data_IF_941157509285
#
_entry.id   IF_941157509285
#
_cell.length_a   1.000
_cell.length_b   1.000
_cell.length_c   1.000
_cell.angle_alpha   90.00
_cell.angle_beta   90.00
_cell.angle_gamma   90.00
#
_symmetry.space_group_name_H-M   'P 1'
#
loop_
_entity.id
_entity.type
_entity.pdbx_description
1 polymer ?
#
# COMPACT_ATOMS: atom_id res chain seq x y z
N UNK A 1 -3.64 -19.08 -28.28
CA UNK A 1 -3.82 -17.49 -28.16
C UNK A 1 -2.57 -17.65 -27.86
N UNK A 2 -1.44 -17.03 -28.57
CA UNK A 2 -0.08 -16.57 -28.21
C UNK A 2 0.14 -15.86 -27.41
N UNK A 3 0.35 -16.21 -25.92
CA UNK A 3 0.75 -15.60 -24.79
C UNK A 3 1.82 -14.82 -25.05
N UNK A 4 1.86 -13.66 -24.34
CA UNK A 4 2.94 -12.54 -24.28
C UNK A 4 3.93 -12.45 -23.24
N UNK A 5 5.05 -13.15 -23.11
CA UNK A 5 5.84 -13.09 -22.47
C UNK A 5 6.96 -12.07 -21.99
N UNK A 6 7.09 -11.76 -20.64
CA UNK A 6 8.80 -10.91 -20.84
C UNK A 6 9.10 -11.77 -19.45
N UNK A 7 10.60 -12.21 -19.66
CA UNK A 7 10.88 -12.84 -18.50
C UNK A 7 12.41 -11.70 -18.09
N UNK A 8 12.63 -12.47 -16.74
CA UNK A 8 14.35 -12.63 -16.20
C UNK A 8 14.04 -12.93 -14.72
N UNK A 9 15.54 -13.68 -14.28
CA UNK A 9 15.62 -14.70 -13.31
C UNK A 9 17.04 -14.50 -12.61
N UNK A 10 17.22 -14.72 -11.20
CA UNK A 10 18.43 -15.45 -10.77
C UNK A 10 18.17 -15.76 -9.24
N UNK A 11 18.13 -16.44 -8.34
CA UNK A 11 18.37 -17.87 -8.39
C UNK A 11 19.66 -18.15 -7.13
N UNK A 12 19.92 -18.06 -6.71
CA UNK A 12 21.46 -18.88 -5.77
C UNK A 12 21.11 -20.23 -5.09
N UNK A 13 21.62 -21.55 -4.75
CA UNK A 13 22.36 -22.20 -5.81
C UNK A 13 22.41 -23.78 -5.98
N UNK A 14 23.12 -23.67 -6.52
CA UNK A 14 23.61 -25.52 -6.51
C UNK A 14 23.37 -25.93 -8.01
N UNK A 15 24.08 -26.79 -9.30
CA UNK A 15 24.41 -27.31 -10.16
C UNK A 15 23.68 -26.91 -11.54
N UNK A 16 24.39 -27.20 -12.49
CA UNK A 16 24.94 -26.29 -13.83
C UNK A 16 24.26 -25.84 -14.90
N UNK A 17 24.20 -24.43 -14.83
CA UNK A 17 23.85 -24.20 -16.61
C UNK A 17 24.61 -23.75 -17.04
N UNK A 18 25.31 -24.10 -18.54
CA UNK A 18 26.16 -23.51 -19.44
C UNK A 18 26.27 -21.47 -19.48
N UNK A 19 28.30 -21.68 -19.37
CA UNK A 19 28.17 -20.41 -20.10
C UNK A 19 28.31 -20.79 -21.57
N UNK A 20 28.03 -19.40 -22.64
CA UNK A 20 28.55 -18.92 -23.25
C UNK A 20 28.99 -17.80 -23.56
N UNK A 21 30.61 -17.63 -23.45
CA UNK A 21 30.99 -16.59 -23.45
C UNK A 21 32.51 -16.17 -24.59
N UNK A 22 32.42 -15.05 -24.91
CA UNK A 22 33.90 -14.09 -25.09
C UNK A 22 33.73 -12.81 -25.13
N UNK A 23 34.62 -12.13 -24.29
CA UNK A 23 36.13 -12.28 -23.77
C UNK A 23 36.65 -10.86 -23.81
N UNK A 24 37.67 -10.96 -22.50
CA UNK A 24 38.49 -10.12 -22.00
C UNK A 24 38.17 -8.72 -22.10
N UNK A 25 37.79 -7.94 -20.63
CA UNK A 25 38.37 -7.32 -19.70
C UNK A 25 36.95 -7.19 -18.72
N UNK A 26 37.26 -7.57 -17.72
CA UNK A 26 36.69 -6.88 -16.21
C UNK A 26 35.31 -7.00 -16.07
N UNK A 27 34.37 -7.76 -15.11
CA UNK A 27 33.31 -7.73 -14.84
C UNK A 27 32.84 -8.40 -13.52
N UNK A 28 32.89 -7.19 -12.74
CA UNK A 28 32.13 -6.97 -11.83
C UNK A 28 30.75 -6.23 -11.57
N UNK A 29 29.69 -6.78 -10.49
CA UNK A 29 28.63 -6.13 -10.14
C UNK A 29 27.35 -6.23 -10.41
N UNK A 30 26.13 -6.43 -9.75
CA UNK A 30 25.00 -6.93 -10.49
C UNK A 30 24.44 -5.86 -10.14
N UNK A 31 22.80 -5.59 -10.54
CA UNK A 31 21.66 -6.42 -10.30
C UNK A 31 20.45 -6.44 -11.04
N UNK A 32 19.21 -7.24 -10.94
CA UNK A 32 18.36 -7.99 -11.70
C UNK A 32 16.88 -7.92 -11.28
N UNK A 33 15.86 -7.34 -11.72
CA UNK A 33 14.73 -7.61 -11.88
C UNK A 33 14.47 -8.86 -12.37
N UNK A 34 13.28 -9.39 -11.79
CA UNK A 34 12.66 -10.91 -11.78
C UNK A 34 11.67 -11.14 -11.83
N UNK A 35 11.14 -11.69 -13.46
CA UNK A 35 9.82 -12.18 -13.24
C UNK A 35 9.39 -13.60 -13.86
N UNK A 36 9.06 -14.85 -13.02
CA UNK A 36 8.51 -15.81 -13.05
C UNK A 36 7.19 -16.12 -14.11
N UNK A 37 7.32 -17.29 -14.71
CA UNK A 37 6.36 -17.50 -15.28
C UNK A 37 5.18 -18.52 -14.65
N UNK A 38 4.67 -17.68 -13.88
CA UNK A 38 3.49 -18.78 -12.93
C UNK A 38 2.55 -17.48 -12.36
N UNK A 39 2.89 -16.18 -13.11
CA UNK A 39 2.26 -14.96 -12.98
C UNK A 39 2.80 -13.92 -11.69
N UNK A 40 3.91 -14.93 -11.30
CA UNK A 40 4.72 -14.10 -9.69
C UNK A 40 5.49 -13.27 -9.98
N UNK A 41 6.10 -11.64 -9.23
CA UNK A 41 6.66 -10.63 -9.64
C UNK A 41 7.72 -10.45 -8.63
N UNK A 42 8.82 -11.16 -8.84
CA UNK A 42 9.31 -10.67 -7.60
C UNK A 42 10.45 -9.56 -7.95
N UNK A 43 10.43 -8.07 -7.36
CA UNK A 43 11.18 -7.13 -7.42
C UNK A 43 12.61 -7.56 -5.95
N UNK A 44 13.81 -7.21 -6.47
CA UNK A 44 14.80 -7.40 -5.66
C UNK A 44 15.31 -5.85 -5.91
N UNK A 45 16.02 -5.01 -5.17
CA UNK A 45 16.73 -4.01 -5.08
C UNK A 45 17.90 -4.38 -4.01
N UNK A 46 19.71 -4.30 -4.34
CA UNK A 46 20.20 -4.42 -3.11
C UNK A 46 21.47 -3.56 -3.75
N UNK A 47 21.59 -2.07 -2.77
CA UNK A 47 22.48 -1.40 -2.95
C UNK A 47 24.26 -1.86 -2.73
N UNK A 48 25.16 -1.49 -3.60
CA UNK A 48 26.56 -0.29 -4.02
C UNK A 48 27.06 -0.73 -5.21
N UNK A 49 27.26 0.07 -5.85
CA UNK A 49 27.96 0.71 -6.48
C UNK A 49 28.41 0.02 -8.06
N UNK A 50 28.59 0.92 -9.08
CA UNK A 50 29.41 0.98 -10.14
C UNK A 50 28.96 2.25 -11.36
N UNK A 51 30.25 2.68 -12.06
CA UNK A 51 29.94 3.21 -12.98
C UNK A 51 29.60 3.12 -14.58
N UNK A 52 28.71 3.69 -15.48
CA UNK A 52 29.12 4.25 -16.54
C UNK A 52 29.61 3.11 -18.32
N UNK A 53 28.90 3.35 -18.53
CA UNK A 53 29.46 3.19 -20.24
C UNK A 53 29.81 2.06 -21.30
N UNK A 54 30.01 1.39 -22.19
CA UNK A 54 29.66 2.65 -23.65
C UNK A 54 28.76 1.64 -24.90
N UNK A 55 28.87 2.75 -26.00
CA UNK A 55 27.41 3.27 -27.01
C UNK A 55 27.78 1.64 -27.64
N UNK A 56 27.03 0.73 -27.81
CA UNK A 56 26.59 -0.68 -28.83
C UNK A 56 25.63 0.09 -30.08
N UNK A 57 25.87 0.11 -31.17
CA UNK A 57 25.43 0.54 -32.55
C UNK A 57 25.02 -1.04 -32.84
N UNK A 58 23.85 -1.26 -33.31
CA UNK A 58 23.13 -2.25 -33.85
C UNK A 58 22.31 -3.22 -33.11
N UNK A 59 20.60 -2.83 -33.03
CA UNK A 59 19.41 -2.79 -32.59
C UNK A 59 19.07 -4.38 -31.49
N UNK A 60 18.87 -4.46 -30.53
CA UNK A 60 18.06 -4.89 -29.89
C UNK A 60 16.40 -5.01 -29.89
N UNK A 61 15.66 -5.68 -30.92
CA UNK A 61 13.93 -6.11 -30.47
C UNK A 61 13.62 -5.11 -29.29
N UNK A 62 13.01 -3.45 -29.91
CA UNK A 62 12.54 -2.39 -29.29
C UNK A 62 11.33 -3.12 -28.41
N UNK A 63 11.19 -2.51 -27.34
CA UNK A 63 10.01 -2.12 -26.39
C UNK A 63 9.88 -2.53 -25.12
N UNK A 64 11.08 -3.20 -24.78
CA UNK A 64 10.98 -3.35 -23.05
C UNK A 64 12.40 -2.71 -22.29
N UNK A 65 13.31 -2.28 -22.95
CA UNK A 65 14.39 -1.37 -22.56
C UNK A 65 13.89 -0.07 -21.98
N UNK A 66 13.23 0.57 -23.14
CA UNK A 66 13.00 2.00 -22.87
C UNK A 66 11.78 2.82 -21.30
N UNK A 67 11.34 1.32 -20.77
CA UNK A 67 10.30 1.44 -20.11
C UNK A 67 10.24 1.13 -18.58
N UNK A 68 11.71 0.54 -18.53
CA UNK A 68 11.80 0.07 -16.46
C UNK A 68 13.34 1.01 -16.28
N UNK A 69 13.12 2.50 -15.75
CA UNK A 69 14.12 3.41 -15.54
C UNK A 69 14.33 3.06 -14.03
N UNK A 70 14.79 2.31 -13.45
CA UNK A 70 15.56 2.00 -12.28
C UNK A 70 16.55 2.79 -11.59
N UNK A 71 15.79 4.40 -11.67
CA UNK A 71 17.09 5.55 -10.84
C UNK A 71 17.50 4.53 -9.89
N UNK A 72 18.37 4.57 -9.37
CA UNK A 72 19.94 4.36 -8.74
C UNK A 72 20.79 5.61 -8.56
N UNK A 73 20.42 5.68 -7.27
CA UNK A 73 21.24 6.93 -6.85
C UNK A 73 22.52 6.54 -6.39
N UNK A 74 23.64 7.02 -6.56
CA UNK A 74 25.16 6.85 -6.78
C UNK A 74 25.89 6.72 -6.23
N UNK A 75 25.54 5.76 -4.41
CA UNK A 75 26.12 5.07 -3.53
C UNK A 75 26.03 5.90 -2.27
N UNK A 76 24.95 6.30 -2.21
CA UNK A 76 24.31 6.88 -0.74
C UNK A 76 22.85 7.02 -0.75
N UNK A 77 22.63 5.94 -1.64
CA UNK A 77 21.19 6.63 -2.16
C UNK A 77 19.87 5.46 -2.22
N UNK A 78 19.15 5.46 -1.57
CA UNK A 78 17.60 4.82 -1.75
C UNK A 78 16.55 4.61 -2.90
N UNK A 79 16.11 3.36 -3.12
CA UNK A 79 15.59 2.83 -4.19
C UNK A 79 14.26 3.46 -3.72
N UNK A 80 13.76 4.00 -5.22
CA UNK A 80 12.25 4.20 -5.53
C UNK A 80 11.75 3.39 -6.24
N UNK A 81 10.68 2.62 -6.36
CA UNK A 81 10.08 2.20 -7.31
C UNK A 81 9.28 3.37 -7.78
N UNK A 82 9.81 4.43 -8.92
CA UNK A 82 9.34 5.86 -9.23
C UNK A 82 8.94 4.88 -10.47
N UNK A 83 7.67 5.81 -10.60
CA UNK A 83 6.71 5.46 -12.31
C UNK A 83 6.09 6.95 -12.97
N UNK A 84 6.64 7.13 -13.87
CA UNK A 84 6.45 8.63 -14.83
C UNK A 84 5.16 8.08 -15.31
N UNK A 85 4.50 8.53 -14.99
CA UNK A 85 2.80 8.86 -15.33
C UNK A 85 3.25 9.99 -16.44
N UNK A 86 3.43 9.70 -17.79
CA UNK A 86 3.51 10.41 -19.04
C UNK A 86 2.33 10.92 -19.34
N UNK A 87 2.11 12.42 -18.54
CA UNK A 87 0.74 13.33 -19.30
C UNK A 87 0.26 12.73 -20.34
N UNK A 88 -0.83 11.76 -19.61
CA UNK A 88 -2.18 10.74 -20.40
C UNK A 88 -2.29 9.56 -19.47
N UNK A 89 -3.25 9.34 -19.54
CA UNK A 89 -4.18 8.36 -18.52
C UNK A 89 -3.65 7.43 -17.59
N UNK A 90 -2.83 8.03 -16.68
CA UNK A 90 -2.62 6.91 -15.43
C UNK A 90 -2.38 5.71 -15.20
N UNK A 91 -1.77 5.25 -16.34
CA UNK A 91 -1.92 3.60 -15.89
C UNK A 91 -0.25 3.39 -15.14
N UNK A 92 -0.27 2.94 -13.99
CA UNK A 92 1.23 2.77 -13.87
C UNK A 92 1.61 1.53 -14.48
N UNK A 93 3.23 1.64 -14.85
CA UNK A 93 4.01 0.07 -15.60
C UNK A 93 3.80 -0.98 -15.03
N UNK A 94 2.85 -0.96 -14.10
CA UNK A 94 2.78 -2.47 -13.77
C UNK A 94 1.22 -2.78 -13.43
N UNK A 95 0.65 -1.90 -13.88
CA UNK A 95 -0.86 -1.39 -13.80
C UNK A 95 -1.50 -2.31 -14.81
N UNK A 96 -2.56 -3.10 -14.85
CA UNK A 96 -3.57 -3.79 -15.65
C UNK A 96 -2.89 -5.38 -16.05
N UNK A 97 -1.74 -6.00 -15.37
CA UNK A 97 -1.05 -6.71 -16.09
C UNK A 97 -1.93 -8.25 -15.71
N UNK A 98 -2.12 -8.19 -14.82
CA UNK A 98 -3.14 -9.26 -13.96
C UNK A 98 -2.22 -10.24 -13.28
N UNK A 99 -1.40 -9.44 -12.54
CA UNK A 99 -0.30 -9.84 -12.07
C UNK A 99 -0.92 -10.24 -10.22
N UNK A 100 -0.59 -11.42 -10.05
CA UNK A 100 -1.03 -12.36 -8.72
C UNK A 100 -0.39 -12.22 -7.23
N UNK A 101 1.20 -11.94 -7.53
CA UNK A 101 1.80 -12.07 -6.48
C UNK A 101 2.80 -11.14 -6.48
N UNK A 102 2.87 -10.16 -5.43
CA UNK A 102 4.56 -9.48 -5.51
C UNK A 102 5.16 -9.39 -4.14
N UNK A 103 6.60 -9.56 -4.38
CA UNK A 103 7.30 -9.19 -3.42
C UNK A 103 8.06 -8.34 -3.26
N UNK A 104 8.23 -6.97 -2.20
CA UNK A 104 8.96 -5.83 -2.70
C UNK A 104 10.21 -6.19 -1.11
N UNK A 105 11.54 -6.83 -1.61
CA UNK A 105 12.49 -6.79 -0.93
C UNK A 105 13.17 -5.96 -0.20
N UNK A 106 14.45 -5.65 0.17
CA UNK A 106 14.53 -4.54 1.09
C UNK A 106 15.02 -3.82 0.17
N UNK A 107 15.70 -2.12 0.51
CA UNK A 107 16.30 -1.48 -0.32
C UNK A 107 15.38 -0.12 -1.11
N UNK A 108 13.98 -1.31 -1.08
CA UNK A 108 12.68 -0.41 -1.52
C UNK A 108 12.35 0.65 -0.77
N UNK A 109 12.47 2.07 -0.96
CA UNK A 109 11.92 3.35 0.10
C UNK A 109 10.21 3.60 -0.04
N UNK A 110 10.25 3.76 -1.58
CA UNK A 110 8.81 4.38 -2.12
C UNK A 110 8.19 3.11 -3.15
N UNK A 111 6.66 2.87 -3.27
CA UNK A 111 6.09 2.30 -4.41
C UNK A 111 5.50 3.41 -4.56
N UNK A 112 5.88 3.89 -6.23
CA UNK A 112 5.21 4.94 -6.45
C UNK A 112 3.78 4.70 -6.60
N UNK A 113 3.04 6.02 -7.59
CA UNK A 113 1.59 6.36 -7.28
C UNK A 113 1.10 5.23 -9.05
N UNK A 114 -0.10 4.65 -8.66
CA UNK A 114 0.12 3.29 -9.56
C UNK A 114 0.09 2.42 -9.85
N UNK A 115 1.48 2.30 -9.24
CA UNK A 115 2.71 1.06 -9.61
C UNK A 115 1.74 -0.26 -9.94
N UNK A 116 0.85 -0.92 -9.12
CA UNK A 116 0.28 -1.96 -9.14
C UNK A 116 -1.31 -1.94 -9.19
N UNK A 117 -1.35 -0.86 -9.79
CA UNK A 117 -3.38 -0.57 -10.06
C UNK A 117 -3.85 -1.70 -11.23
N UNK A 118 -5.01 -1.71 -10.81
CA UNK A 118 -6.20 -2.65 -11.55
C UNK A 118 -5.34 -4.03 -11.82
N UNK A 119 -4.68 -5.13 -11.01
CA UNK A 119 -4.02 -6.55 -11.03
C UNK A 119 -5.20 -7.30 -10.40
N UNK A 120 -4.48 -8.20 -10.22
CA UNK A 120 -5.38 -9.63 -9.70
C UNK A 120 -4.56 -9.97 -8.49
N UNK A 121 -3.98 -9.15 -7.97
CA UNK A 121 -2.68 -9.52 -6.69
C UNK A 121 -3.78 -10.32 -5.25
N UNK A 122 -3.22 -10.91 -5.05
CA UNK A 122 -3.85 -12.34 -4.46
C UNK A 122 -2.95 -12.24 -3.07
N UNK A 123 -1.28 -12.35 -3.21
CA UNK A 123 -0.36 -11.95 -2.23
C UNK A 123 0.59 -10.33 -1.99
N UNK A 124 0.80 -10.13 -1.30
CA UNK A 124 1.66 -9.09 -1.43
C UNK A 124 2.51 -8.82 0.11
N UNK A 125 3.72 -9.17 -0.37
CA UNK A 125 4.66 -8.83 0.90
C UNK A 125 5.73 -7.51 0.63
N UNK A 126 6.02 -6.45 1.83
CA UNK A 126 6.48 -6.09 2.24
C UNK A 126 7.76 -5.98 2.93
N UNK A 127 9.07 -5.88 2.73
CA UNK A 127 10.25 -5.76 3.66
C UNK A 127 10.57 -4.36 4.25
N UNK A 128 10.92 -4.62 5.48
CA UNK A 128 11.93 -3.14 6.18
C UNK A 128 12.45 -2.63 5.17
N UNK A 129 12.13 -1.13 5.21
CA UNK A 129 12.69 0.13 4.51
C UNK A 129 11.62 0.63 3.01
N UNK A 130 10.61 -0.05 3.32
CA UNK A 130 9.71 0.73 2.37
C UNK A 130 8.78 1.89 3.31
N UNK A 131 9.46 3.04 2.71
CA UNK A 131 8.55 4.56 3.94
C UNK A 131 7.50 4.89 3.27
N UNK A 132 6.88 4.86 2.22
CA UNK A 132 6.01 5.61 1.38
C UNK A 132 4.82 4.48 0.31
N UNK A 133 3.61 4.67 0.50
CA UNK A 133 2.99 3.30 -0.34
C UNK A 133 2.21 4.88 -1.40
N UNK A 134 2.35 4.95 -2.48
CA UNK A 134 1.93 5.86 -3.06
C UNK A 134 0.45 5.98 -3.68
N UNK A 135 -0.13 6.98 -4.50
CA UNK A 135 -1.60 6.94 -4.17
C UNK A 135 -2.36 5.87 -5.60
N UNK A 136 -3.01 5.08 -5.30
CA UNK A 136 -3.76 4.16 -5.82
C UNK A 136 -2.46 2.51 -6.06
N UNK A 137 -1.78 2.91 -5.72
CA UNK A 137 -0.34 1.64 -5.63
C UNK A 137 -0.97 0.24 -5.91
N UNK A 138 -2.21 0.04 -5.08
CA UNK A 138 -2.78 -1.11 -5.15
C UNK A 138 -4.39 -1.23 -5.29
N UNK A 139 -4.66 -0.16 -5.70
CA UNK A 139 -5.99 -0.20 -6.11
C UNK A 139 -6.41 -1.51 -6.92
N UNK A 140 -7.63 -1.22 -6.87
CA UNK A 140 -8.16 -2.76 -7.62
C UNK A 140 -7.48 -3.69 -7.87
N UNK A 141 -7.13 -5.01 -6.58
CA UNK A 141 -6.56 -5.85 -6.61
C UNK A 141 -7.44 -7.26 -5.82
N UNK A 142 -7.38 -8.07 -5.19
CA UNK A 142 -7.86 -9.57 -4.54
C UNK A 142 -6.88 -9.61 -3.50
N UNK A 143 -6.31 -8.57 -2.60
CA UNK A 143 -5.48 -8.86 -1.29
C UNK A 143 -6.55 -9.52 -0.21
N UNK A 144 -6.40 -10.34 0.12
CA UNK A 144 -7.25 -10.44 1.39
C UNK A 144 -7.17 -9.97 2.48
N UNK A 145 -5.51 -10.42 2.55
CA UNK A 145 -4.50 -9.72 3.86
C UNK A 145 -3.81 -9.12 3.80
N UNK A 146 -3.05 -7.69 5.01
CA UNK A 146 -2.22 -6.91 4.40
C UNK A 146 -1.47 -6.59 5.91
N UNK A 147 -0.11 -6.82 5.97
CA UNK A 147 0.52 -6.69 7.05
C UNK A 147 1.37 -5.84 6.86
N UNK A 148 1.67 -3.89 7.00
CA UNK A 148 2.74 -3.51 6.81
C UNK A 148 3.75 -3.25 8.08
N UNK A 149 5.14 -3.16 6.71
CA UNK A 149 6.00 -3.44 8.04
C UNK A 149 6.01 -2.18 8.77
N UNK A 150 6.85 -1.93 9.99
CA UNK A 150 6.96 -0.68 10.89
C UNK A 150 7.70 0.66 10.35
N UNK A 151 8.39 0.49 9.10
CA UNK A 151 8.97 1.28 8.30
C UNK A 151 7.99 2.33 7.51
N UNK A 152 6.60 1.27 7.26
CA UNK A 152 5.63 2.25 6.24
C UNK A 152 4.98 3.84 7.86
N UNK A 153 5.44 5.26 6.95
CA UNK A 153 5.14 6.14 7.43
C UNK A 153 3.88 6.57 6.85
N UNK A 154 3.77 6.39 5.21
CA UNK A 154 2.24 7.33 4.87
C UNK A 154 2.07 6.51 3.90
N UNK A 155 0.49 6.10 3.67
CA UNK A 155 -0.10 5.42 3.31
C UNK A 155 -1.38 6.63 2.33
N UNK A 156 -0.59 6.90 0.92
CA UNK A 156 -1.39 7.62 0.31
C UNK A 156 -3.06 7.77 -0.41
N UNK A 157 -4.06 8.60 -1.08
CA UNK A 157 -4.63 8.67 -1.22
C UNK A 157 -5.19 7.25 -1.95
N UNK A 158 -6.21 6.34 -1.96
CA UNK A 158 -6.29 5.15 -2.27
C UNK A 158 -5.59 4.15 -2.55
N UNK A 159 -4.53 4.09 -1.61
CA UNK A 159 -3.37 3.02 -2.50
C UNK A 159 -3.82 1.64 -2.13
N UNK A 160 -4.59 1.02 -1.71
CA UNK A 160 -5.41 -0.03 -1.13
C UNK A 160 -6.72 -0.09 -1.21
N UNK A 161 -7.25 0.75 -1.87
CA UNK A 161 -9.15 1.18 -2.44
C UNK A 161 -9.60 -0.14 -3.42
N UNK A 162 -10.38 -0.47 -2.79
CA UNK A 162 -11.25 -1.68 -3.82
C UNK A 162 -10.26 -3.09 -3.76
N UNK A 163 -10.04 -3.64 -2.64
CA UNK A 163 -9.13 -5.00 -2.51
C UNK A 163 -10.61 -5.79 -1.58
N UNK A 164 -10.10 -6.88 -1.42
CA UNK A 164 -10.51 -7.86 -0.44
C UNK A 164 -10.15 -7.98 0.59
N UNK A 165 -9.85 -6.75 1.58
CA UNK A 165 -8.85 -6.85 2.54
C UNK A 165 -9.99 -7.41 3.62
N UNK A 166 -9.99 -8.76 4.11
CA UNK A 166 -10.51 -9.16 5.49
C UNK A 166 -9.63 -8.94 6.67
N UNK A 167 -8.59 -8.43 6.42
CA UNK A 167 -7.43 -8.63 8.05
C UNK A 167 -6.03 -7.42 7.47
N UNK A 168 -6.02 -6.80 8.15
CA UNK A 168 -5.34 -5.72 8.25
C UNK A 168 -4.48 -5.44 9.35
N UNK A 169 -3.06 -5.36 9.44
CA UNK A 169 -2.16 -5.18 10.59
C UNK A 169 -1.16 -3.74 10.10
N UNK A 170 -1.57 -2.73 10.33
CA UNK A 170 -0.50 -1.45 10.49
C UNK A 170 0.43 -1.61 10.98
N UNK A 171 1.67 -1.29 10.50
CA UNK A 171 2.74 -1.16 10.97
C UNK A 171 3.05 0.13 11.97
N UNK A 172 3.31 0.04 13.29
CA UNK A 172 4.06 0.79 14.05
C UNK A 172 4.46 2.49 13.56
N UNK A 173 4.79 2.09 12.68
CA UNK A 173 5.48 3.32 11.59
C UNK A 173 4.72 4.45 11.07
N UNK A 174 3.37 3.97 11.19
CA UNK A 174 2.27 4.70 10.25
C UNK A 174 1.99 5.89 10.75
N UNK A 175 2.00 7.18 9.82
CA UNK A 175 1.66 8.21 10.76
C UNK A 175 0.75 9.01 9.75
N UNK A 176 0.70 8.69 9.04
CA UNK A 176 -0.32 9.10 7.79
C UNK A 176 -1.13 8.15 7.11
N UNK A 177 -2.48 8.19 7.01
CA UNK A 177 -3.45 7.36 6.08
C UNK A 177 -4.23 7.98 5.47
N UNK A 178 -3.80 8.48 4.48
CA UNK A 178 -4.80 9.47 3.43
C UNK A 178 -6.02 9.13 2.91
N UNK A 179 -6.69 9.95 2.68
CA UNK A 179 -8.25 10.20 1.24
C UNK A 179 -8.21 8.59 1.10
N UNK A 180 -9.46 8.00 1.45
CA UNK A 180 -9.93 6.73 0.79
C UNK A 180 -8.74 5.41 0.54
N UNK A 181 -8.19 5.63 1.64
CA UNK A 181 -6.74 4.42 1.64
C UNK A 181 -6.89 3.63 1.18
N UNK A 182 -8.26 2.84 1.90
CA UNK A 182 -8.36 1.56 2.59
C UNK A 182 -9.91 1.50 2.34
N UNK A 183 -10.81 2.38 1.51
CA UNK A 183 -12.07 2.30 0.91
C UNK A 183 -12.20 1.07 -0.06
N UNK A 184 -13.64 0.78 0.58
CA UNK A 184 -14.14 -0.82 -0.52
C UNK A 184 -13.65 -1.53 -0.20
N UNK A 185 -13.24 -2.15 0.99
CA UNK A 185 -12.43 -3.82 1.37
C UNK A 185 -13.71 -4.53 2.54
N UNK A 186 -13.16 -5.36 2.85
CA UNK A 186 -13.93 -6.55 3.95
C UNK A 186 -13.73 -6.34 4.91
N UNK A 187 -13.16 -5.15 5.74
CA UNK A 187 -12.28 -5.48 6.90
C UNK A 187 -13.57 -5.37 8.22
N UNK A 188 -13.32 -6.55 9.29
CA UNK A 188 -14.22 -6.45 10.34
C UNK A 188 -13.99 -5.78 11.60
N UNK A 189 -12.68 -5.86 11.57
CA UNK A 189 -11.92 -5.27 13.12
C UNK A 189 -10.99 -4.34 12.42
N UNK A 190 -10.62 -3.06 12.99
CA UNK A 190 -9.65 -2.55 12.88
C UNK A 190 -8.64 -2.04 14.10
N UNK A 191 -7.59 -2.29 14.44
CA UNK A 191 -6.66 -1.39 15.46
C UNK A 191 -5.96 -0.62 14.71
N UNK A 192 -5.80 0.78 15.26
CA UNK A 192 -4.68 2.05 14.76
C UNK A 192 -4.02 2.32 15.48
N UNK A 193 -2.91 2.09 15.48
CA UNK A 193 -1.68 2.34 16.53
C UNK A 193 -1.56 3.77 17.02
N UNK A 194 -0.96 4.20 18.12
CA UNK A 194 -0.49 4.87 18.68
C UNK A 194 -0.21 6.09 17.64
N UNK A 195 0.69 5.80 17.05
CA UNK A 195 1.75 6.64 16.14
C UNK A 195 1.00 7.25 14.93
N UNK A 196 -0.44 6.65 14.42
CA UNK A 196 -0.92 7.19 13.74
C UNK A 196 -1.74 8.92 13.99
N UNK A 197 -0.89 9.88 13.36
CA UNK A 197 -1.45 11.41 13.82
C UNK A 197 -2.80 11.91 12.88
N UNK A 198 -2.91 11.15 11.63
CA UNK A 198 -3.78 11.60 10.74
C UNK A 198 -4.38 10.89 10.13
N UNK A 199 -5.83 10.49 9.77
CA UNK A 199 -6.70 9.76 9.31
C UNK A 199 -7.80 10.34 8.33
N UNK A 200 -7.42 10.52 6.86
CA UNK A 200 -8.63 11.98 6.17
C UNK A 200 -9.30 11.16 5.40
N UNK A 201 -10.45 11.82 4.75
CA UNK A 201 -11.83 11.32 4.70
C UNK A 201 -11.63 9.95 4.80
N UNK A 202 -12.93 9.45 4.67
CA UNK A 202 -13.53 7.99 3.76
C UNK A 202 -11.81 6.90 4.18
N UNK A 203 -10.98 7.27 5.07
CA UNK A 203 -9.72 6.25 5.10
C UNK A 203 -9.96 4.94 4.90
N UNK A 204 -11.49 4.62 5.94
CA UNK A 204 -11.58 2.84 6.10
C UNK A 204 -13.18 3.17 5.92
N UNK A 205 -13.53 3.80 4.85
CA UNK A 205 -14.72 3.97 4.47
C UNK A 205 -15.02 2.45 3.83
N UNK A 206 -16.61 2.27 3.70
CA UNK A 206 -17.40 1.23 2.86
C UNK A 206 -16.83 -0.16 3.11
N UNK A 207 -16.13 -0.37 4.61
CA UNK A 207 -15.76 -1.94 5.29
C UNK A 207 -17.10 -2.32 5.81
N UNK A 208 -16.69 -3.70 6.39
CA UNK A 208 -17.47 -4.48 7.27
C UNK A 208 -17.75 -4.01 8.47
N UNK A 209 -17.00 -3.44 9.32
CA UNK A 209 -16.53 -2.81 10.60
C UNK A 209 -17.06 -2.83 11.43
N UNK A 210 -17.00 -3.33 12.68
CA UNK A 210 -18.03 -3.89 13.96
C UNK A 210 -17.25 -3.58 14.94
N UNK A 211 -15.91 -3.36 15.15
CA UNK A 211 -14.88 -3.28 15.86
C UNK A 211 -13.92 -2.47 15.81
N UNK A 212 -13.20 -1.19 16.24
CA UNK A 212 -12.32 -0.28 16.37
C UNK A 212 -11.60 0.42 17.28
N UNK A 213 -10.56 -0.12 17.54
CA UNK A 213 -9.61 0.58 18.19
C UNK A 213 -8.83 1.75 17.60
N UNK A 214 -8.44 2.97 18.45
CA UNK A 214 -8.06 4.07 17.99
C UNK A 214 -6.76 3.93 18.91
N UNK A 215 -5.98 4.44 18.51
CA UNK A 215 -4.72 4.84 18.93
C UNK A 215 -4.72 6.22 19.97
N UNK A 216 -4.01 6.01 20.50
CA UNK A 216 -3.68 7.64 21.51
C UNK A 216 -2.98 9.00 20.84
N UNK A 217 -2.35 8.53 19.71
CA UNK A 217 -1.99 9.86 18.78
C UNK A 217 -3.14 10.52 18.07
N UNK A 218 -4.63 9.56 18.11
CA UNK A 218 -5.51 10.18 17.43
C UNK A 218 -6.46 11.20 17.82
N UNK A 219 -6.25 12.62 17.18
CA UNK A 219 -6.69 13.57 17.86
C UNK A 219 -7.87 14.48 16.99
N UNK A 220 -8.62 13.95 16.00
CA UNK A 220 -9.13 14.26 14.93
C UNK A 220 -9.76 13.06 14.23
N UNK A 221 -11.41 12.78 14.14
CA UNK A 221 -11.77 12.08 12.49
C UNK A 221 -12.26 12.88 12.22
N UNK A 222 -11.54 12.32 10.91
CA UNK A 222 -12.73 13.36 9.50
C UNK A 222 -13.65 12.71 9.28
N UNK A 223 -14.14 13.37 8.38
CA UNK A 223 -15.83 13.18 7.94
C UNK A 223 -15.56 11.52 7.33
N UNK A 224 -16.45 11.01 7.46
CA UNK A 224 -16.69 9.28 6.39
C UNK A 224 -15.52 8.30 6.71
N UNK A 225 -14.46 8.85 7.93
CA UNK A 225 -13.65 7.65 8.21
C UNK A 225 -14.12 6.77 7.85
N UNK A 226 -15.11 5.96 8.70
CA UNK A 226 -15.71 4.57 9.08
C UNK A 226 -17.40 4.95 8.34
N UNK A 227 -17.45 5.47 6.66
CA UNK A 227 -19.05 5.64 6.36
C UNK A 227 -18.80 4.07 6.07
N UNK A 228 -20.54 3.51 5.52
CA UNK A 228 -20.82 2.37 5.50
C UNK A 228 -20.67 1.08 5.99
N UNK A 229 -19.92 1.13 7.18
CA UNK A 229 -19.65 0.01 8.31
C UNK A 229 -20.47 0.07 9.48
N UNK A 230 -20.83 -0.81 10.11
CA UNK A 230 -21.63 -1.32 11.17
C UNK A 230 -20.91 -0.99 12.92
N UNK A 231 -20.14 0.06 12.98
CA UNK A 231 -19.57 -0.06 13.85
C UNK A 231 -20.50 -0.50 15.20
N UNK A 232 -20.24 -1.38 16.42
CA UNK A 232 -20.83 -1.26 17.70
C UNK A 232 -20.09 -1.33 18.89
N UNK A 233 -18.81 -1.51 18.19
CA UNK A 233 -17.66 -1.25 19.24
C UNK A 233 -16.59 -0.60 19.02
N UNK A 234 -16.13 1.24 19.70
CA UNK A 234 -15.11 1.21 19.21
C UNK A 234 -14.14 2.10 21.00
N UNK A 235 -13.45 2.13 20.35
CA UNK A 235 -12.07 2.36 21.71
C UNK A 235 -11.55 3.68 21.15
N UNK A 236 -11.94 4.97 22.20
CA UNK A 236 -11.51 6.01 21.40
C UNK A 236 -10.59 7.02 22.67
N UNK A 237 -9.67 7.51 22.83
CA UNK A 237 -9.12 8.08 23.59
C UNK A 237 -9.79 9.51 23.84
N UNK A 238 -9.43 10.49 25.29
CA UNK A 238 -9.96 11.79 25.63
C UNK A 238 -9.95 12.54 24.61
N UNK A 239 -10.73 13.94 24.70
CA UNK A 239 -10.88 15.06 23.77
C UNK A 239 -10.79 14.87 22.00
N UNK A 240 -10.67 13.76 21.84
CA UNK A 240 -11.22 13.45 20.11
C UNK A 240 -12.33 14.76 19.45
N UNK A 241 -11.74 15.35 18.68
CA UNK A 241 -12.79 15.95 17.48
C UNK A 241 -13.58 14.63 16.45
N UNK A 242 -14.15 15.14 16.24
CA UNK A 242 -14.63 13.73 15.13
C UNK A 242 -16.08 15.19 14.67
N UNK A 243 -15.54 15.33 13.19
CA UNK A 243 -15.36 16.45 12.11
C UNK A 243 -17.00 15.66 11.77
N UNK A 244 -18.21 16.82 11.15
CA UNK A 244 -19.36 16.13 10.43
C UNK A 244 -18.98 16.39 8.53
N UNK A 245 -19.57 15.47 8.24
CA UNK A 245 -19.38 15.72 6.64
C UNK A 245 -20.90 16.94 6.20
N UNK A 246 -19.75 17.90 5.62
CA UNK A 246 -20.67 19.16 5.16
C UNK A 246 -21.75 18.77 3.88
N UNK A 247 -21.98 17.73 3.35
CA UNK A 247 -22.60 17.52 2.35
C UNK A 247 -24.17 16.40 2.72
N UNK A 248 -23.89 15.65 3.76
CA UNK A 248 -24.95 14.89 4.48
C UNK A 248 -25.37 15.28 5.11
N UNK A 249 -25.02 16.25 6.35
CA UNK A 249 -25.42 17.09 7.87
C UNK A 249 -25.66 15.71 8.30
N UNK A 250 -25.29 14.44 8.54
CA UNK A 250 -25.92 13.54 9.38
C UNK A 250 -24.80 12.38 9.91
N UNK A 251 -24.30 12.01 11.24
CA UNK A 251 -23.70 11.40 11.83
C UNK A 251 -23.77 9.63 11.27
N UNK A 252 -23.64 9.16 10.07
CA UNK A 252 -23.40 8.36 8.93
C UNK A 252 -22.36 7.52 9.24
N UNK A 253 -21.27 8.88 9.97
CA UNK A 253 -19.65 8.93 9.34
C UNK A 253 -18.61 7.82 10.31
N UNK A 254 -19.27 7.27 11.46
CA UNK A 254 -18.78 6.41 12.51
C UNK A 254 -19.59 5.25 12.24
N UNK A 255 -20.11 5.00 10.85
CA UNK A 255 -20.81 3.65 10.67
C UNK A 255 -22.57 3.88 10.85
N UNK A 256 -23.32 2.83 10.41
CA UNK A 256 -24.60 3.37 10.14
C UNK A 256 -25.40 3.30 11.40
N UNK A 257 -24.48 2.47 12.77
CA UNK A 257 -25.14 3.31 13.74
C UNK A 257 -25.07 4.84 14.21
N UNK A 258 -26.37 5.35 14.23
CA UNK A 258 -26.09 7.08 14.45
C UNK A 258 -26.00 7.66 15.89
N UNK A 259 -25.12 8.66 16.03
CA UNK A 259 -25.27 9.54 17.31
C UNK A 259 -24.02 9.09 17.57
N UNK A 260 -23.33 8.80 17.50
CA UNK A 260 -21.94 8.24 18.73
C UNK A 260 -21.94 9.33 18.78
N UNK A 261 -21.04 10.61 18.15
CA UNK A 261 -20.63 11.94 17.93
C UNK A 261 -21.15 12.92 19.38
N UNK A 262 -22.66 12.89 18.74
CA UNK A 262 -23.49 13.47 20.10
C UNK A 262 -23.32 12.56 21.19
N UNK A 263 -23.37 11.76 21.62
CA UNK A 263 -23.23 10.59 22.51
C UNK A 263 -21.95 10.84 22.96
N UNK A 264 -20.79 10.88 22.40
CA UNK A 264 -19.05 10.85 22.80
C UNK A 264 -19.39 12.34 23.09
N UNK A 265 -19.57 13.52 22.96
CA UNK A 265 -19.49 14.81 23.29
C UNK A 265 -20.38 15.02 24.54
N UNK A 266 -21.95 14.29 24.75
CA UNK A 266 -22.23 14.74 25.71
C UNK A 266 -21.81 13.98 27.01
N UNK A 267 -21.04 12.59 26.94
CA UNK A 267 -20.53 12.10 28.22
C UNK A 267 -18.68 12.64 28.29
N UNK A 268 -18.70 14.14 27.68
CA UNK A 268 -17.30 15.14 28.26
C UNK A 268 -16.10 14.38 27.28
N UNK A 269 -16.54 13.22 26.47
CA UNK A 269 -15.21 13.45 25.56
C UNK A 269 -14.18 12.09 26.37
N UNK A 270 -14.79 11.42 27.25
CA UNK A 270 -13.76 10.54 27.91
C UNK A 270 -13.35 9.74 27.29
N UNK A 271 -12.08 9.08 27.60
CA UNK A 271 -11.37 7.97 26.96
C UNK A 271 -12.18 6.83 26.87
N UNK A 272 -12.51 5.72 26.25
CA UNK A 272 -13.17 4.22 26.91
C UNK A 272 -13.56 3.74 25.66
N UNK A 273 -14.15 2.61 26.29
CA UNK A 273 -14.45 1.53 25.22
C UNK A 273 -16.11 2.08 25.07
N UNK A 274 -16.71 2.42 24.24
CA UNK A 274 -18.29 2.45 23.49
C UNK A 274 -18.82 1.49 23.12
N UNK A 275 -19.92 1.22 23.28
CA UNK A 275 -20.83 -0.22 22.60
C UNK A 275 -22.03 0.43 22.19
N UNK A 276 -22.52 0.04 21.64
CA UNK A 276 -23.58 0.22 20.81
C UNK A 276 -24.59 -1.46 21.11
N UNK A 277 -25.86 -1.19 22.15
CA UNK A 277 -26.87 -1.98 22.32
C UNK A 277 -27.67 -2.70 21.16
N UNK A 278 -28.16 -1.62 20.56
CA UNK A 278 -28.96 -2.12 19.41
C UNK A 278 -29.78 -0.80 19.66
N UNK A 279 -29.86 0.08 20.94
CA UNK A 279 -30.59 1.20 20.85
C UNK A 279 -30.03 2.26 21.35
N UNK A 280 -29.16 2.28 21.74
CA UNK A 280 -28.54 3.20 22.28
C UNK A 280 -26.81 3.13 22.37
N UNK A 281 -25.68 4.08 22.45
CA UNK A 281 -24.36 3.92 23.18
C UNK A 281 -24.28 3.82 24.51
N UNK A 282 -23.43 2.78 24.98
CA UNK A 282 -22.74 3.03 26.60
C UNK A 282 -21.46 3.01 26.44
N UNK A 283 -20.91 3.73 27.66
CA UNK A 283 -19.61 3.57 28.22
C UNK A 283 -19.33 2.53 28.99
#
# INVERSE_FOLDING_TARGET
MLKKTIIAILVLLSLPVFTVGCSDSGIEAGEVVSYRSDDTLHVFIEGSGAQVLPEMDEEPEEYLEEYLDFTWDDGNSQGIIRDFAYDGPQNGLLSEHGITEVHIHEGVQEIGAFAFFNNELEELTLSEGVEVIGSRAFRENQLTTLTLPDSVTTIDSRAFRANELEELELGTGVTHIKDLAFDNNQLNRLTVPDNVTTMENGAFGNNELTEVTLGSGITDIQPATFWGSALTSITIGDDVTIHDDEHTKTDYMMGTNQGFKAFYEEQGKEEGTYTWTGEAWER
#
